data_IF_415070382850
#
_entry.id   IF_415070382850
#
_cell.length_a   1.000
_cell.length_b   1.000
_cell.length_c   1.000
_cell.angle_alpha   90.00
_cell.angle_beta   90.00
_cell.angle_gamma   90.00
#
_symmetry.space_group_name_H-M   'P 1'
#
loop_
_entity.id
_entity.type
_entity.pdbx_description
1 polymer ?
#
# COMPACT_ATOMS: atom_id res chain seq x y z
N UNK A 1 -44.60 -11.97 62.98
CA UNK A 1 -43.63 -10.75 62.00
C UNK A 1 -43.24 -11.26 61.06
N UNK A 2 -43.94 -10.99 59.64
CA UNK A 2 -43.79 -11.36 58.47
C UNK A 2 -43.11 -10.67 57.30
N UNK A 3 -41.59 -10.66 56.62
CA UNK A 3 -41.51 -9.89 55.54
C UNK A 3 -40.70 -10.48 54.96
N UNK A 4 -41.45 -11.02 54.08
CA UNK A 4 -41.06 -12.01 52.46
C UNK A 4 -40.60 -10.54 51.15
N UNK A 5 -39.26 -10.63 50.64
CA UNK A 5 -38.96 -9.54 49.73
C UNK A 5 -39.24 -10.80 48.66
N UNK A 6 -40.36 -9.92 47.48
CA UNK A 6 -40.39 -10.35 46.10
C UNK A 6 -39.70 -9.71 44.92
N UNK A 7 -38.63 -10.44 44.55
CA UNK A 7 -37.88 -9.87 43.69
C UNK A 7 -38.79 -10.20 41.95
N UNK A 8 -39.38 -9.13 41.31
CA UNK A 8 -39.68 -9.29 40.38
C UNK A 8 -38.94 -8.87 39.21
N UNK A 9 -39.10 -9.94 38.53
CA UNK A 9 -38.12 -9.56 37.01
C UNK A 9 -38.98 -8.58 36.15
N UNK A 10 -38.64 -7.60 35.13
CA UNK A 10 -38.76 -6.82 34.11
C UNK A 10 -38.00 -7.41 33.18
N UNK A 11 -38.03 -8.12 32.23
CA UNK A 11 -37.16 -7.99 30.70
C UNK A 11 -37.79 -6.67 29.97
N UNK A 12 -36.86 -6.43 29.69
CA UNK A 12 -36.84 -4.77 28.63
C UNK A 12 -36.20 -5.57 27.13
N UNK A 13 -36.82 -5.46 26.36
CA UNK A 13 -36.82 -5.57 24.91
C UNK A 13 -35.51 -4.59 24.59
N UNK A 14 -34.46 -4.89 24.19
CA UNK A 14 -33.62 -4.15 23.74
C UNK A 14 -33.65 -4.20 22.17
N UNK A 15 -34.36 -3.15 21.49
CA UNK A 15 -34.00 -2.92 19.53
C UNK A 15 -32.91 -2.65 19.43
N UNK A 16 -32.42 -3.79 18.49
CA UNK A 16 -31.01 -3.34 18.19
C UNK A 16 -31.43 -2.31 16.99
N UNK A 17 -30.51 -1.57 16.76
CA UNK A 17 -29.90 -0.35 15.71
C UNK A 17 -29.22 -0.96 15.02
N UNK A 18 -29.00 -1.37 13.94
CA UNK A 18 -28.17 -1.98 12.83
C UNK A 18 -27.39 -0.67 12.61
N UNK A 19 -26.30 -0.68 12.73
CA UNK A 19 -24.78 0.07 11.88
C UNK A 19 -24.67 -0.53 10.53
N UNK A 20 -24.85 0.38 9.59
CA UNK A 20 -24.92 -0.02 8.15
C UNK A 20 -22.92 0.46 7.80
N UNK A 21 -22.14 0.06 7.67
CA UNK A 21 -21.26 -0.22 7.18
C UNK A 21 -20.98 -0.03 5.16
N UNK A 22 -21.42 1.05 5.02
CA UNK A 22 -21.31 0.93 3.14
C UNK A 22 -19.96 0.30 3.14
N UNK A 23 -19.90 -0.62 2.49
CA UNK A 23 -18.57 -0.98 0.89
C UNK A 23 -18.89 -0.76 -0.17
N UNK A 24 -18.01 -0.10 -0.55
CA UNK A 24 -18.08 0.10 -2.65
C UNK A 24 -17.19 -1.26 -2.78
N UNK A 25 -17.55 -2.48 -3.10
CA UNK A 25 -17.00 -3.39 -4.06
C UNK A 25 -17.68 -3.21 -4.92
N UNK A 26 -16.57 -3.36 -6.30
CA UNK A 26 -16.66 -3.71 -8.09
C UNK A 26 -16.37 -5.39 -7.79
N UNK A 27 -17.12 -6.36 -7.51
CA UNK A 27 -17.72 -7.71 -7.38
C UNK A 27 -17.89 -8.10 -9.41
N UNK A 28 -16.53 -8.89 -9.27
CA UNK A 28 -17.07 -10.28 -10.34
C UNK A 28 -16.88 -11.49 -9.66
N UNK A 29 -17.29 -11.82 -8.75
CA UNK A 29 -17.39 -13.09 -8.06
C UNK A 29 -18.96 -13.64 -8.58
N UNK A 30 -18.93 -14.94 -9.28
CA UNK A 30 -20.23 -15.12 -9.86
C UNK A 30 -21.18 -15.04 -9.05
N UNK A 31 -22.34 -14.48 -8.32
CA UNK A 31 -23.32 -14.86 -7.77
C UNK A 31 -23.80 -15.94 -7.46
N UNK A 32 -23.75 -16.57 -6.00
CA UNK A 32 -23.97 -18.02 -5.43
C UNK A 32 -25.18 -17.78 -5.11
N UNK A 33 -26.33 -18.99 -5.16
CA UNK A 33 -27.58 -18.87 -4.50
C UNK A 33 -26.99 -20.15 -3.18
N UNK A 34 -27.17 -18.91 -2.14
CA UNK A 34 -26.63 -19.70 -0.47
C UNK A 34 -27.89 -19.85 0.12
N UNK A 35 -28.17 -21.40 0.62
CA UNK A 35 -29.16 -22.01 1.30
C UNK A 35 -28.77 -22.14 2.53
N UNK A 36 -30.08 -22.18 3.41
CA UNK A 36 -30.62 -22.47 4.90
C UNK A 36 -30.47 -24.30 5.08
N UNK A 37 -30.01 -24.65 6.38
CA UNK A 37 -30.02 -25.98 6.87
C UNK A 37 -31.38 -26.44 5.75
N UNK A 38 -32.36 -25.96 5.95
CA UNK A 38 -34.07 -26.14 5.87
C UNK A 38 -34.26 -26.37 4.07
N UNK A 39 -32.98 -25.52 3.53
CA UNK A 39 -33.46 -25.19 2.38
C UNK A 39 -34.28 -24.70 1.61
N UNK A 40 -35.46 -24.16 2.55
CA UNK A 40 -36.56 -23.07 2.40
C UNK A 40 -36.12 -21.77 2.07
N UNK A 41 -35.04 -21.14 2.63
CA UNK A 41 -34.47 -20.18 2.51
C UNK A 41 -33.00 -20.16 1.36
N UNK A 42 -33.14 -19.12 0.67
CA UNK A 42 -32.04 -19.29 -0.34
C UNK A 42 -32.09 -17.68 0.00
N UNK A 43 -30.78 -17.47 -0.24
CA UNK A 43 -30.11 -15.57 -0.78
C UNK A 43 -28.92 -15.82 -2.17
N UNK A 44 -29.25 -15.20 -3.31
CA UNK A 44 -28.67 -14.92 -4.48
C UNK A 44 -27.30 -14.13 -3.59
N UNK A 45 -26.22 -14.38 -2.90
CA UNK A 45 -25.41 -13.41 -2.75
C UNK A 45 -23.70 -13.55 -3.28
N UNK A 46 -22.85 -12.73 -3.33
CA UNK A 46 -21.53 -13.10 -3.95
C UNK A 46 -20.79 -13.46 -1.83
N UNK A 47 -19.36 -14.07 -1.56
CA UNK A 47 -18.75 -14.23 -0.72
C UNK A 47 -17.58 -13.11 -0.61
N UNK A 48 -18.09 -12.27 0.21
CA UNK A 48 -17.38 -11.21 0.70
C UNK A 48 -15.99 -12.05 1.60
N UNK A 49 -16.40 -12.84 2.64
CA UNK A 49 -15.84 -13.53 3.94
C UNK A 49 -16.06 -14.33 4.51
N UNK A 50 -15.25 -15.13 5.54
CA UNK A 50 -16.18 -16.24 6.28
C UNK A 50 -15.18 -16.38 7.44
N UNK A 51 -15.49 -16.86 8.51
CA UNK A 51 -14.66 -17.08 9.70
C UNK A 51 -14.95 -18.50 10.10
N UNK A 52 -14.91 -19.09 11.29
CA UNK A 52 -15.15 -20.47 11.63
C UNK A 52 -16.62 -20.64 11.98
N UNK A 53 -17.23 -19.07 12.45
CA UNK A 53 -18.79 -19.28 13.01
C UNK A 53 -19.56 -18.62 12.04
N UNK A 54 -19.27 -17.62 11.38
CA UNK A 54 -20.01 -16.84 10.75
C UNK A 54 -19.56 -16.52 8.84
N UNK A 55 -20.38 -16.51 7.74
CA UNK A 55 -19.84 -16.00 6.22
C UNK A 55 -20.98 -15.11 6.64
N UNK A 56 -19.76 -14.01 5.86
CA UNK A 56 -20.98 -12.73 5.13
C UNK A 56 -20.65 -12.59 4.04
N UNK A 57 -22.13 -12.54 3.40
CA UNK A 57 -22.12 -12.27 2.19
C UNK A 57 -22.98 -11.33 1.69
N UNK A 58 -22.49 -10.73 0.39
CA UNK A 58 -23.07 -9.17 -0.02
C UNK A 58 -23.85 -9.15 -1.51
N UNK A 59 -25.00 -9.05 -0.85
CA UNK A 59 -26.38 -8.90 -2.12
C UNK A 59 -25.90 -8.64 -3.19
N UNK A 60 -27.17 -8.89 -4.14
CA UNK A 60 -26.60 -7.51 -5.49
C UNK A 60 -27.19 -6.72 -5.24
N UNK A 61 -27.79 -5.79 -4.22
CA UNK A 61 -28.19 -4.58 -3.97
C UNK A 61 -26.81 -3.86 -3.20
N UNK A 62 -25.73 -5.05 -3.18
CA UNK A 62 -24.47 -3.96 -2.10
C UNK A 62 -25.11 -4.05 -0.58
N UNK A 63 -25.98 -4.83 -0.23
CA UNK A 63 -26.24 -5.03 1.18
C UNK A 63 -25.39 -6.22 2.08
N UNK A 64 -24.77 -5.75 2.45
CA UNK A 64 -24.02 -6.72 3.69
C UNK A 64 -24.72 -7.82 4.47
N UNK A 65 -25.08 -9.24 4.43
CA UNK A 65 -25.48 -9.75 5.32
C UNK A 65 -24.60 -10.98 6.10
N UNK A 66 -24.55 -10.98 7.37
CA UNK A 66 -24.29 -12.27 8.19
C UNK A 66 -24.69 -13.47 8.31
N UNK A 67 -24.32 -14.74 8.51
CA UNK A 67 -25.05 -15.71 8.63
C UNK A 67 -24.00 -16.35 9.76
N UNK A 68 -24.97 -17.56 10.29
CA UNK A 68 -24.20 -18.39 11.33
C UNK A 68 -23.94 -19.38 9.99
N UNK A 69 -22.61 -20.18 10.18
CA UNK A 69 -22.19 -21.11 9.11
C UNK A 69 -22.84 -22.79 9.53
N UNK A 70 -23.34 -22.59 11.21
CA UNK A 70 -24.42 -23.43 11.18
C UNK A 70 -25.51 -23.85 10.21
N UNK A 71 -26.13 -22.53 10.38
CA UNK A 71 -27.20 -22.41 9.49
C UNK A 71 -27.44 -22.58 8.60
N UNK A 72 -26.51 -22.97 6.92
CA UNK A 72 -25.95 -22.83 6.41
C UNK A 72 -26.23 -24.57 5.81
N UNK A 73 -26.54 -24.82 4.19
CA UNK A 73 -26.74 -26.17 4.07
C UNK A 73 -25.38 -27.15 3.91
N UNK A 74 -25.39 -27.71 3.65
CA UNK A 74 -24.08 -28.99 3.78
C UNK A 74 -23.40 -28.65 2.48
N UNK A 75 -24.02 -28.23 1.24
CA UNK A 75 -22.91 -28.53 0.30
C UNK A 75 -22.44 -26.68 0.03
N UNK A 76 -22.96 -25.56 0.87
CA UNK A 76 -22.56 -24.52 1.45
C UNK A 76 -21.33 -24.11 2.08
N UNK A 77 -21.49 -25.22 3.33
CA UNK A 77 -20.43 -25.64 4.13
C UNK A 77 -19.24 -26.10 3.89
N UNK A 78 -19.45 -27.05 2.86
CA UNK A 78 -18.42 -27.68 1.74
C UNK A 78 -17.91 -26.84 0.82
N UNK A 79 -18.61 -25.89 0.37
CA UNK A 79 -18.19 -24.85 -0.81
C UNK A 79 -17.13 -23.85 0.11
N UNK A 80 -17.51 -23.29 1.87
CA UNK A 80 -16.82 -22.56 2.46
C UNK A 80 -15.31 -22.89 2.32
N UNK A 81 -14.71 -24.47 2.45
CA UNK A 81 -13.92 -25.06 2.42
C UNK A 81 -12.82 -25.23 1.39
N UNK A 82 -13.79 -24.85 0.04
CA UNK A 82 -13.13 -24.96 -1.20
C UNK A 82 -12.29 -23.89 -1.33
N UNK A 83 -11.53 -24.57 -2.15
CA UNK A 83 -10.15 -23.51 -2.76
C UNK A 83 -10.39 -22.02 -3.40
N UNK A 84 -11.79 -21.88 -3.95
CA UNK A 84 -12.61 -21.08 -4.44
C UNK A 84 -13.06 -19.76 -3.09
N UNK A 85 -13.54 -20.51 -2.59
CA UNK A 85 -13.94 -19.75 -0.92
C UNK A 85 -13.00 -19.37 -0.29
N UNK A 86 -11.89 -19.80 -0.08
CA UNK A 86 -10.53 -19.79 0.95
C UNK A 86 -10.05 -18.30 -0.13
N UNK A 87 -9.43 -18.36 -1.55
CA UNK A 87 -8.88 -17.27 -2.24
C UNK A 87 -9.57 -15.79 -2.16
N UNK A 88 -10.90 -16.09 -2.17
CA UNK A 88 -12.07 -14.95 -1.98
C UNK A 88 -11.47 -14.48 -0.91
N UNK A 89 -11.88 -15.26 0.16
CA UNK A 89 -11.16 -14.83 1.57
C UNK A 89 -10.12 -14.25 2.22
N UNK A 90 -9.14 -14.71 1.26
CA UNK A 90 -7.69 -13.70 1.31
C UNK A 90 -7.98 -12.81 0.29
N UNK A 91 -8.71 -12.83 -0.81
CA UNK A 91 -8.75 -11.59 -1.70
C UNK A 91 -9.16 -10.38 -1.22
N UNK A 92 -9.98 -10.61 -0.13
CA UNK A 92 -11.04 -9.59 0.32
C UNK A 92 -9.91 -8.77 1.76
N UNK A 93 -9.15 -10.15 2.31
CA UNK A 93 -8.36 -9.23 3.28
C UNK A 93 -7.37 -8.51 2.78
N UNK A 94 -6.67 -8.64 1.72
CA UNK A 94 -5.83 -7.69 0.61
C UNK A 94 -6.40 -6.52 0.67
N UNK A 95 -8.14 -6.16 0.26
CA UNK A 95 -8.55 -5.51 -0.03
C UNK A 95 -8.45 -3.98 1.68
N UNK A 96 -8.19 -3.01 1.16
CA UNK A 96 -8.26 -1.63 1.72
C UNK A 96 -9.67 -1.49 2.72
N UNK A 97 -9.41 -1.89 4.01
CA UNK A 97 -10.73 -2.36 4.75
C UNK A 97 -10.16 -0.86 5.89
N UNK A 98 -11.69 -0.60 6.40
CA UNK A 98 -12.03 0.48 7.52
C UNK A 98 -12.01 -0.35 8.99
N UNK A 99 -10.69 0.31 9.78
CA UNK A 99 -11.29 -0.45 11.46
C UNK A 99 -10.77 -0.02 11.85
N UNK A 100 -11.74 -0.38 13.14
CA UNK A 100 -12.16 0.68 14.45
C UNK A 100 -11.41 0.29 15.62
N UNK A 101 -10.18 1.03 16.19
CA UNK A 101 -9.93 0.92 17.31
C UNK A 101 -10.90 1.33 18.76
N UNK A 102 -10.09 0.71 19.74
CA UNK A 102 -10.46 1.04 21.16
C UNK A 102 -11.44 2.59 21.72
N UNK A 103 -10.63 3.41 21.03
CA UNK A 103 -10.94 4.19 21.25
C UNK A 103 -11.60 5.30 20.00
N UNK A 104 -12.47 4.27 19.00
CA UNK A 104 -13.32 4.89 18.22
C UNK A 104 -12.76 5.61 16.75
N UNK A 105 -11.34 5.71 16.90
CA UNK A 105 -11.08 6.06 15.38
C UNK A 105 -11.02 4.91 14.85
N UNK A 106 -11.38 5.31 13.30
CA UNK A 106 -11.46 4.77 12.16
C UNK A 106 -9.88 4.98 11.53
N UNK A 107 -9.48 3.93 11.00
CA UNK A 107 -8.29 3.59 10.46
C UNK A 107 -8.52 3.01 9.34
N UNK A 108 -8.30 3.46 7.57
CA UNK A 108 -8.35 2.82 6.34
C UNK A 108 -7.04 2.40 6.15
N UNK A 109 -6.99 0.93 5.95
CA UNK A 109 -6.06 0.09 5.33
C UNK A 109 -6.32 -0.96 5.34
N UNK A 110 -4.95 -2.22 4.80
CA UNK A 110 -4.86 -3.43 4.96
C UNK A 110 -3.84 -4.46 5.25
N UNK A 111 -4.23 -5.50 5.97
CA UNK A 111 -3.26 -6.35 6.66
C UNK A 111 -2.39 -6.45 5.94
N UNK A 112 -1.37 -6.96 6.34
CA UNK A 112 -0.54 -7.15 5.12
C UNK A 112 0.49 -8.55 5.83
N UNK A 113 0.35 -8.23 7.15
CA UNK A 113 1.29 -9.50 8.11
C UNK A 113 1.17 -9.03 9.58
N UNK A 114 1.18 -10.23 10.33
CA UNK A 114 1.76 -10.38 11.19
C UNK A 114 2.64 -10.51 12.01
N UNK A 115 2.81 -9.52 13.26
CA UNK A 115 4.52 -9.61 13.97
C UNK A 115 4.89 -9.48 15.25
N UNK A 116 5.65 -9.76 16.09
CA UNK A 116 6.07 -9.50 17.29
C UNK A 116 7.41 -8.45 16.95
N UNK A 117 6.91 -7.23 17.64
CA UNK A 117 7.95 -5.97 17.66
C UNK A 117 8.28 -5.77 18.74
N UNK A 118 9.66 -5.21 19.14
CA UNK A 118 10.09 -4.99 19.99
C UNK A 118 10.89 -3.18 20.18
N UNK A 119 9.86 -2.63 21.21
CA UNK A 119 9.58 -0.92 21.43
C UNK A 119 10.58 -0.69 22.23
N UNK A 120 11.78 -0.25 22.10
CA UNK A 120 13.00 0.82 23.05
C UNK A 120 12.34 1.98 22.84
N UNK A 121 11.93 2.42 24.59
CA UNK A 121 11.67 3.58 25.00
C UNK A 121 13.10 3.94 25.72
N UNK A 122 13.90 5.40 24.83
CA UNK A 122 14.36 5.48 26.29
C UNK A 122 14.84 6.85 26.63
N UNK A 123 15.62 7.90 26.89
CA UNK A 123 15.47 9.32 26.97
C UNK A 123 17.06 9.41 26.69
N UNK A 124 17.43 10.18 25.45
CA UNK A 124 18.74 10.94 25.14
C UNK A 124 18.73 12.19 25.17
N UNK A 125 20.01 13.24 25.98
CA UNK A 125 19.72 14.75 26.17
C UNK A 125 18.46 15.04 26.18
N UNK A 126 17.43 14.81 27.35
CA UNK A 126 16.40 15.30 27.59
C UNK A 126 15.27 15.27 26.25
N UNK A 127 15.67 14.38 25.53
CA UNK A 127 14.90 14.00 24.35
C UNK A 127 14.31 12.34 24.32
N UNK A 128 13.22 12.24 24.25
CA UNK A 128 12.56 10.59 23.52
C UNK A 128 12.57 10.04 22.57
N UNK A 129 13.27 9.30 22.62
CA UNK A 129 13.94 8.25 21.38
C UNK A 129 13.38 6.89 21.58
N UNK A 130 12.64 6.61 20.40
CA UNK A 130 12.03 4.62 20.03
C UNK A 130 12.86 4.51 18.84
N UNK A 131 13.29 3.34 19.37
CA UNK A 131 14.14 2.29 18.44
C UNK A 131 15.15 3.27 17.62
N UNK A 132 15.83 3.94 18.65
CA UNK A 132 17.11 4.76 17.89
C UNK A 132 16.38 6.20 17.46
N UNK A 133 15.82 6.40 17.25
CA UNK A 133 15.04 7.67 16.64
C UNK A 133 14.52 8.77 17.60
N UNK A 134 14.78 9.93 17.37
CA UNK A 134 13.97 10.91 18.03
C UNK A 134 12.18 10.98 17.74
N UNK A 135 11.40 10.83 18.84
CA UNK A 135 9.75 10.30 19.17
C UNK A 135 9.38 11.70 17.62
N UNK A 136 9.97 13.22 18.11
CA UNK A 136 9.41 13.97 16.50
C UNK A 136 9.47 13.96 15.59
N UNK A 137 11.02 13.01 15.21
CA UNK A 137 11.32 12.70 13.51
C UNK A 137 10.14 11.41 13.55
N UNK A 138 9.48 10.38 13.66
CA UNK A 138 8.33 9.40 13.14
C UNK A 138 7.71 9.98 12.85
N UNK A 139 6.76 9.42 11.82
CA UNK A 139 5.66 9.28 11.52
C UNK A 139 4.50 9.73 12.24
N UNK A 140 3.46 11.14 11.36
CA UNK A 140 2.46 11.10 12.72
C UNK A 140 1.52 9.62 13.19
N UNK A 141 1.21 9.01 12.02
CA UNK A 141 -0.07 7.58 12.96
C UNK A 141 1.17 7.05 13.52
N UNK A 142 2.35 6.76 13.68
CA UNK A 142 3.09 6.03 14.59
C UNK A 142 3.21 6.90 15.72
N UNK A 143 3.69 8.20 15.93
CA UNK A 143 3.30 8.54 17.32
C UNK A 143 2.14 8.61 18.10
N UNK A 144 0.97 8.32 17.13
CA UNK A 144 -0.35 8.53 17.79
C UNK A 144 -0.58 6.69 18.23
N UNK A 145 -0.04 5.77 17.59
CA UNK A 145 -0.22 4.75 17.94
C UNK A 145 1.05 4.21 19.10
N UNK A 146 2.35 5.20 19.01
CA UNK A 146 2.73 4.46 20.46
C UNK A 146 2.30 4.93 21.71
N UNK A 147 1.66 6.30 21.44
CA UNK A 147 1.11 7.39 22.57
C UNK A 147 0.03 6.60 23.20
N UNK A 148 -0.86 5.35 22.53
CA UNK A 148 -2.26 4.67 22.68
C UNK A 148 -1.12 3.23 23.39
N UNK A 149 -0.32 3.05 22.86
CA UNK A 149 0.37 1.69 23.26
C UNK A 149 0.85 1.88 24.98
N UNK A 150 1.60 3.00 25.21
CA UNK A 150 1.70 3.44 26.13
C UNK A 150 0.85 3.87 27.40
N UNK A 151 -0.57 4.72 27.14
CA UNK A 151 -1.70 4.58 27.72
C UNK A 151 -1.74 3.34 28.21
N UNK A 152 -2.43 2.62 27.66
CA UNK A 152 -3.08 1.19 27.93
C UNK A 152 -1.89 0.25 28.67
N UNK A 153 -0.63 0.11 28.46
CA UNK A 153 0.85 -0.55 29.16
C UNK A 153 0.62 -0.37 30.48
N UNK A 154 0.69 1.52 30.49
CA UNK A 154 1.17 2.05 31.86
C UNK A 154 -0.29 2.79 32.26
N UNK A 155 -1.32 2.33 32.10
CA UNK A 155 -2.42 2.84 32.32
C UNK A 155 -2.37 4.31 32.75
N UNK A 156 -2.11 5.46 31.77
CA UNK A 156 -1.97 6.61 32.25
C UNK A 156 -1.84 7.80 31.14
N UNK A 157 -2.88 8.30 30.63
CA UNK A 157 -3.72 9.36 30.02
C UNK A 157 -2.21 9.79 29.20
N UNK A 158 -2.31 9.84 27.27
CA UNK A 158 -0.90 9.91 26.75
C UNK A 158 -1.91 10.74 25.80
N UNK A 159 -2.11 12.27 26.03
CA UNK A 159 -3.40 12.90 25.02
C UNK A 159 -2.18 13.32 24.16
N UNK A 160 -1.00 13.24 24.43
CA UNK A 160 -0.21 14.17 23.32
C UNK A 160 1.60 13.85 23.43
N UNK A 161 2.16 14.08 22.44
CA UNK A 161 3.90 14.67 22.58
C UNK A 161 3.78 14.79 24.14
N UNK A 162 3.59 16.32 24.11
CA UNK A 162 4.26 16.76 26.03
C UNK A 162 3.80 15.40 26.87
N UNK A 163 2.45 15.03 27.33
CA UNK A 163 2.25 14.68 27.84
C UNK A 163 3.48 12.96 28.33
N UNK A 164 4.08 12.77 27.11
CA UNK A 164 4.98 11.69 27.18
C UNK A 164 6.42 12.25 27.39
N UNK A 165 6.81 13.00 26.74
CA UNK A 165 7.97 13.94 27.63
C UNK A 165 8.26 14.34 28.62
N UNK A 166 6.97 14.80 29.54
CA UNK A 166 6.87 15.00 30.70
C UNK A 166 6.74 13.19 31.35
N UNK A 167 6.28 12.41 30.59
CA UNK A 167 6.06 11.28 31.82
C UNK A 167 7.77 10.17 31.86
N UNK A 168 8.51 10.40 30.31
CA UNK A 168 9.57 9.90 30.28
C UNK A 168 10.80 11.02 31.10
N UNK A 169 10.70 12.10 31.53
CA UNK A 169 11.84 12.81 32.12
C UNK A 169 11.13 12.76 33.63
N UNK A 170 9.83 12.48 34.01
CA UNK A 170 9.92 12.04 35.41
C UNK A 170 9.90 11.00 35.98
N UNK A 171 9.95 9.96 35.26
CA UNK A 171 9.56 8.32 35.52
C UNK A 171 11.27 7.79 35.80
N UNK A 172 11.22 6.89 37.27
CA UNK A 172 12.80 6.37 37.68
C UNK A 172 13.33 5.53 36.41
N UNK A 173 12.41 5.02 35.60
CA UNK A 173 12.83 3.65 34.36
C UNK A 173 13.32 4.68 33.34
N UNK A 174 13.51 5.52 33.41
CA UNK A 174 14.44 6.47 32.19
C UNK A 174 15.21 7.19 32.63
N UNK A 175 15.46 7.82 33.80
CA UNK A 175 16.52 8.33 33.85
C UNK A 175 17.98 7.29 34.27
N UNK A 176 19.29 8.25 34.05
CA UNK A 176 20.72 7.50 33.44
C UNK A 176 21.00 6.77 32.44
N UNK A 177 19.98 7.19 31.48
CA UNK A 177 20.33 6.77 30.04
C UNK A 177 19.52 4.96 30.35
N UNK A 178 18.70 4.57 31.22
CA UNK A 178 17.95 3.75 31.21
C UNK A 178 16.79 3.50 29.82
N UNK A 179 16.62 2.01 29.49
CA UNK A 179 15.57 1.77 28.43
C UNK A 179 14.25 1.45 29.23
N UNK A 180 13.22 1.21 28.81
CA UNK A 180 12.22 0.29 29.01
C UNK A 180 11.77 -0.33 27.03
N UNK A 181 11.74 -1.79 27.31
CA UNK A 181 11.28 -2.63 26.55
C UNK A 181 9.84 -2.88 26.28
N UNK A 182 9.54 -2.68 25.57
CA UNK A 182 7.89 -3.06 25.24
C UNK A 182 7.82 -3.78 23.85
N UNK A 183 7.57 -5.29 24.32
CA UNK A 183 6.79 -6.06 23.24
C UNK A 183 5.38 -6.17 22.68
N UNK A 184 5.68 -5.43 21.01
CA UNK A 184 4.03 -5.51 20.93
C UNK A 184 4.13 -6.66 19.83
N UNK A 185 2.71 -7.52 20.04
CA UNK A 185 2.16 -7.91 19.42
C UNK A 185 0.89 -8.06 19.16
N UNK A 186 0.70 -8.36 17.50
CA UNK A 186 -0.17 -7.12 16.26
C UNK A 186 0.11 -7.51 15.35
N UNK A 187 -0.70 -6.28 14.59
CA UNK A 187 -0.40 -6.80 12.89
C UNK A 187 -0.07 -5.51 12.25
N UNK A 188 0.82 -6.17 10.59
CA UNK A 188 1.67 -4.90 9.73
C UNK A 188 0.31 -4.93 8.94
N UNK A 189 0.21 -3.35 9.42
CA UNK A 189 -0.86 -2.52 8.43
C UNK A 189 0.02 -1.64 7.32
N UNK A 190 -0.75 -1.71 6.10
CA UNK A 190 -0.44 -0.80 5.28
C UNK A 190 -1.11 -0.25 5.20
N UNK A 191 -1.07 1.15 4.88
CA UNK A 191 -1.68 2.19 4.64
C UNK A 191 -1.85 2.74 3.19
N UNK A 192 -2.81 3.58 2.67
CA UNK A 192 -2.97 3.25 1.20
C UNK A 192 -1.56 4.92 0.46
N UNK A 193 -0.53 4.96 1.17
CA UNK A 193 0.34 5.33 0.60
C UNK A 193 1.51 4.56 0.88
N UNK A 194 0.90 3.27 1.16
CA UNK A 194 2.19 2.17 1.06
C UNK A 194 3.06 1.81 1.80
N UNK A 195 2.77 3.13 3.42
CA UNK A 195 3.44 2.70 4.21
C UNK A 195 3.05 1.70 5.28
N UNK A 196 3.84 0.95 5.99
CA UNK A 196 3.74 -0.46 6.88
C UNK A 196 3.72 0.25 8.41
N UNK A 197 3.04 -0.36 9.53
CA UNK A 197 3.06 -0.25 10.63
C UNK A 197 2.68 -1.04 11.25
N UNK A 198 3.37 -1.64 12.16
CA UNK A 198 2.90 -2.31 13.36
C UNK A 198 1.66 -1.62 13.85
N UNK A 199 0.66 -2.71 14.56
CA UNK A 199 -0.02 -2.27 15.47
C UNK A 199 -0.79 -3.32 16.00
N UNK A 200 -0.57 -3.08 17.85
CA UNK A 200 -0.78 -4.17 18.90
C UNK A 200 -2.01 -4.42 18.71
N UNK A 201 -2.90 -5.82 19.04
CA UNK A 201 -4.52 -5.87 18.75
C UNK A 201 -5.06 -5.87 19.92
N UNK A 202 -4.37 -5.13 20.73
CA UNK A 202 -5.79 -4.38 22.52
C UNK A 202 -5.45 -2.73 21.86
N UNK A 203 -5.33 -2.52 20.52
CA UNK A 203 -5.41 -1.24 20.38
C UNK A 203 -7.15 -0.82 19.16
N UNK A 204 -7.47 -2.59 18.84
CA UNK A 204 -8.46 -2.66 17.79
C UNK A 204 -9.50 -3.17 18.49
N UNK A 205 -10.79 -2.47 18.48
CA UNK A 205 -11.83 -2.75 19.04
C UNK A 205 -12.35 -4.07 19.11
N UNK A 206 -13.51 -4.52 19.72
CA UNK A 206 -13.12 -6.19 20.18
C UNK A 206 -13.71 -6.98 19.04
N UNK A 207 -14.32 -6.57 18.16
CA UNK A 207 -15.19 -7.09 17.25
C UNK A 207 -13.90 -7.61 16.05
N UNK A 208 -13.23 -6.49 15.77
CA UNK A 208 -11.78 -6.59 14.84
C UNK A 208 -10.96 -7.64 15.82
N UNK A 209 -10.73 -7.16 17.22
CA UNK A 209 -9.83 -8.56 17.79
C UNK A 209 -9.77 -10.14 17.38
N UNK A 210 -10.78 -10.14 17.54
CA UNK A 210 -11.80 -11.52 17.70
C UNK A 210 -11.50 -12.10 15.94
N UNK A 211 -11.87 -11.34 15.30
CA UNK A 211 -11.50 -11.57 13.18
C UNK A 211 -10.07 -11.79 12.86
N UNK A 212 -9.24 -10.94 13.71
CA UNK A 212 -7.75 -10.88 13.89
C UNK A 212 -7.18 -12.34 14.11
N UNK A 213 -7.19 -12.65 15.38
CA UNK A 213 -7.17 -13.90 16.30
C UNK A 213 -6.74 -14.78 15.46
N UNK A 214 -7.98 -15.68 15.07
CA UNK A 214 -7.35 -16.36 14.08
C UNK A 214 -6.37 -16.23 12.85
N UNK A 215 -6.06 -15.53 12.31
CA UNK A 215 -5.46 -15.46 11.41
C UNK A 215 -3.51 -15.34 12.50
N UNK A 216 -3.64 -14.54 13.53
CA UNK A 216 -2.72 -14.57 14.28
C UNK A 216 -2.07 -16.22 14.84
N UNK A 217 -3.27 -16.54 15.51
CA UNK A 217 -2.61 -18.01 16.03
C UNK A 217 -2.08 -19.27 14.93
N UNK A 218 -2.82 -19.11 13.97
CA UNK A 218 -2.43 -19.53 12.71
C UNK A 218 -0.85 -18.93 12.28
N UNK A 219 -0.67 -17.79 12.26
CA UNK A 219 0.41 -17.31 12.06
C UNK A 219 1.90 -17.50 13.38
N UNK A 220 1.34 -17.33 14.17
CA UNK A 220 2.19 -17.98 15.48
C UNK A 220 2.31 -19.53 15.57
N UNK A 221 1.52 -20.39 15.16
CA UNK A 221 1.91 -21.61 14.73
C UNK A 221 2.67 -22.39 13.88
N UNK A 222 3.17 -21.45 12.60
CA UNK A 222 3.41 -21.41 11.71
C UNK A 222 4.90 -20.82 11.86
N UNK A 223 5.24 -19.95 13.21
CA UNK A 223 6.63 -19.55 13.43
C UNK A 223 7.14 -20.12 14.78
N UNK A 224 6.05 -21.26 15.48
CA UNK A 224 6.93 -21.83 16.36
C UNK A 224 7.71 -23.22 15.67
N UNK A 225 7.64 -23.28 14.37
CA UNK A 225 8.50 -24.72 13.81
C UNK A 225 9.85 -24.58 12.80
N UNK A 226 10.19 -23.13 13.06
CA UNK A 226 11.45 -23.05 12.40
C UNK A 226 12.39 -23.42 14.09
N UNK A 227 13.11 -24.15 13.62
CA UNK A 227 13.46 -24.76 14.53
C UNK A 227 15.16 -23.90 14.32
N UNK A 228 16.13 -23.14 15.30
CA UNK A 228 17.00 -22.41 15.22
C UNK A 228 17.88 -22.81 14.22
N UNK A 229 18.28 -22.21 12.72
CA UNK A 229 19.36 -22.41 12.27
C UNK A 229 20.66 -23.41 12.53
N UNK A 230 20.95 -24.73 12.41
CA UNK A 230 21.86 -25.50 12.53
C UNK A 230 23.15 -24.66 12.98
N UNK A 231 23.46 -24.49 14.60
CA UNK A 231 24.65 -23.45 14.64
C UNK A 231 25.91 -23.75 13.44
N UNK A 232 26.20 -22.27 13.28
CA UNK A 232 27.55 -22.51 12.26
C UNK A 232 28.73 -23.53 12.95
N UNK A 233 28.91 -24.51 11.89
CA UNK A 233 29.95 -25.52 12.42
C UNK A 233 30.99 -24.94 12.47
N UNK A 234 31.09 -25.05 14.28
CA UNK A 234 32.41 -24.47 15.13
C UNK A 234 33.87 -24.90 13.89
N UNK A 235 34.36 -24.25 13.66
CA UNK A 235 35.56 -24.73 13.08
C UNK A 235 36.20 -25.78 13.69
N UNK A 236 36.39 -26.68 12.94
CA UNK A 236 37.28 -28.12 13.61
C UNK A 236 38.67 -27.24 13.49
N UNK A 237 39.21 -27.50 14.95
CA UNK A 237 40.33 -26.73 15.42
C UNK A 237 41.15 -28.05 14.62
N UNK A 238 41.83 -27.42 14.02
CA UNK A 238 43.26 -27.78 13.10
C UNK A 238 43.89 -27.71 14.04
N UNK A 239 44.68 -28.99 14.81
CA UNK A 239 46.20 -29.03 15.80
C UNK A 239 46.89 -28.29 14.38
N UNK A 240 47.14 -27.15 14.51
CA UNK A 240 48.58 -26.51 14.17
C UNK A 240 49.70 -26.70 15.33
N UNK A 241 50.31 -27.77 15.23
CA UNK A 241 51.65 -28.00 16.04
C UNK A 241 52.98 -28.35 14.87
N UNK A 242 53.54 -27.35 14.42
CA UNK A 242 54.77 -27.97 13.65
C UNK A 242 54.97 -26.24 12.73
N UNK A 243 56.48 -25.70 13.25
CA UNK A 243 56.98 -24.68 12.67
C UNK A 243 58.21 -25.62 12.02
N UNK A 244 59.00 -24.61 11.28
CA UNK A 244 59.51 -23.99 10.75
C UNK A 244 59.53 -23.45 9.35
N UNK A 245 59.12 -22.38 8.89
CA UNK A 245 60.85 -21.55 8.17
C UNK A 245 59.98 -20.21 7.50
N UNK A 246 61.16 -19.02 7.49
CA UNK A 246 60.84 -18.01 6.48
C UNK A 246 61.15 -18.02 5.40
N UNK A 247 60.58 -17.55 4.17
CA UNK A 247 61.23 -17.83 2.98
C UNK A 247 60.21 -16.57 2.08
N UNK A 248 61.04 -15.54 1.39
CA UNK A 248 61.12 -14.48 0.38
C UNK A 248 59.72 -13.87 0.05
N UNK A 249 60.03 -12.68 0.23
CA UNK A 249 59.16 -11.57 -0.47
C UNK A 249 59.22 -11.94 -1.84
N UNK A 250 58.09 -11.00 -2.62
CA UNK A 250 57.98 -11.34 -3.84
C UNK A 250 57.67 -9.24 -3.82
N UNK A 251 58.81 -8.78 -4.18
CA UNK A 251 58.22 -7.69 -4.98
C UNK A 251 58.03 -7.36 -5.89
N UNK A 252 56.78 -7.15 -6.43
CA UNK A 252 56.48 -6.94 -8.31
C UNK A 252 56.95 -5.28 -8.34
N UNK A 253 57.71 -5.00 -8.53
CA UNK A 253 58.61 -3.95 -9.20
C UNK A 253 57.63 -3.35 -10.37
N UNK A 254 57.72 -1.93 -10.53
CA UNK A 254 56.94 -1.22 -11.79
C UNK A 254 57.70 -1.65 -13.05
N UNK A 255 57.06 -1.68 -14.07
CA UNK A 255 57.95 -1.42 -15.43
C UNK A 255 57.47 -0.42 -16.32
N UNK A 256 57.35 0.70 -16.36
CA UNK A 256 56.89 1.95 -17.14
C UNK A 256 57.60 1.70 -18.93
N UNK A 257 56.56 1.44 -20.15
CA UNK A 257 57.13 0.89 -21.08
C UNK A 257 55.76 2.68 -22.09
N UNK A 258 56.71 3.15 -22.98
CA UNK A 258 55.69 3.89 -23.31
C UNK A 258 55.17 3.79 -24.52
N UNK A 259 54.34 3.85 -25.57
CA UNK A 259 53.07 3.98 -26.32
C UNK A 259 53.33 3.33 -27.71
N UNK A 260 52.33 2.93 -28.02
CA UNK A 260 51.93 2.20 -29.35
C UNK A 260 50.60 2.18 -29.66
N UNK A 261 49.98 3.46 -29.98
CA UNK A 261 48.94 3.67 -30.79
C UNK A 261 48.41 2.86 -32.20
N UNK A 262 47.85 2.20 -32.62
CA UNK A 262 47.17 2.11 -34.24
C UNK A 262 45.87 3.17 -33.87
N UNK A 263 45.99 3.93 -35.17
CA UNK A 263 44.87 4.79 -35.70
C UNK A 263 43.44 3.54 -36.32
N UNK A 264 42.84 4.17 -36.41
CA UNK A 264 41.83 3.59 -37.89
C UNK A 264 41.35 5.10 -38.05
N UNK A 265 41.66 5.12 -39.40
CA UNK A 265 41.02 5.29 -40.25
C UNK A 265 39.53 6.40 -40.59
N UNK A 266 39.68 6.84 -41.34
CA UNK A 266 39.17 8.27 -42.09
C UNK A 266 38.47 7.02 -43.11
N UNK A 267 37.52 7.00 -42.99
CA UNK A 267 36.33 6.98 -44.85
C UNK A 267 35.01 6.69 -44.62
N UNK A 268 34.23 7.30 -44.04
CA UNK A 268 33.22 7.85 -45.65
C UNK A 268 32.33 9.15 -45.50
N UNK A 269 32.13 10.00 -46.32
CA UNK A 269 31.70 10.97 -46.92
C UNK A 269 30.35 10.58 -48.01
N UNK A 270 29.20 10.69 -47.61
CA UNK A 270 28.38 10.79 -48.05
C UNK A 270 27.30 11.61 -48.02
N UNK A 271 26.93 12.79 -48.44
CA UNK A 271 26.62 13.12 -50.08
C UNK A 271 24.97 13.74 -50.03
N UNK A 272 25.19 14.91 -49.79
CA UNK A 272 23.99 15.50 -50.25
C UNK A 272 23.04 15.24 -51.19
N UNK A 273 21.55 15.10 -50.83
CA UNK A 273 20.47 15.10 -50.98
C UNK A 273 19.53 15.70 -50.50
N UNK A 274 19.27 17.18 -50.76
CA UNK A 274 18.25 18.05 -50.89
C UNK A 274 16.87 17.37 -51.67
N UNK A 275 15.94 16.88 -50.06
CA UNK A 275 14.41 16.86 -50.92
C UNK A 275 13.81 18.03 -50.14
N UNK A 276 12.87 18.41 -50.39
CA UNK A 276 11.81 19.46 -50.19
C UNK A 276 10.65 18.48 -49.46
N UNK A 277 10.35 18.28 -48.23
CA UNK A 277 8.92 17.80 -48.45
C UNK A 277 8.36 18.88 -48.10
N UNK A 278 6.87 19.19 -48.81
CA UNK A 278 5.45 19.78 -49.07
C UNK A 278 5.52 20.30 -47.70
N UNK A 279 5.27 22.08 -47.75
CA UNK A 279 3.81 22.07 -46.70
C UNK A 279 2.65 21.41 -46.48
N UNK A 280 1.84 21.21 -45.71
CA UNK A 280 0.54 20.63 -45.80
C UNK A 280 0.26 21.01 -43.93
N UNK A 281 -0.79 21.93 -43.74
CA UNK A 281 -1.22 23.41 -42.96
C UNK A 281 -1.34 22.52 -42.10
N UNK A 282 -1.01 22.94 -40.59
CA UNK A 282 -1.81 22.71 -39.33
C UNK A 282 -2.62 23.71 -39.33
N UNK A 283 -4.16 23.31 -38.54
CA UNK A 283 -5.50 24.38 -38.62
C UNK A 283 -4.51 25.29 -37.31
N UNK A 284 -4.89 26.35 -37.69
CA UNK A 284 -4.73 27.77 -36.87
C UNK A 284 -5.11 27.72 -35.40
N UNK A 285 -4.77 27.89 -34.15
CA UNK A 285 -5.79 28.12 -33.05
C UNK A 285 -6.62 29.03 -33.01
N UNK A 286 -8.06 28.42 -32.40
CA UNK A 286 -8.95 28.92 -32.60
C UNK A 286 -8.97 30.64 -31.57
N UNK A 287 -8.96 31.31 -32.22
CA UNK A 287 -8.97 32.46 -31.26
C UNK A 287 -10.60 32.58 -30.33
N UNK A 288 -10.70 32.76 -29.30
CA UNK A 288 -12.14 33.27 -28.22
C UNK A 288 -12.24 32.37 -26.98
N UNK A 289 -11.59 33.04 -26.00
CA UNK A 289 -12.14 32.70 -24.85
C UNK A 289 -11.43 34.37 -23.84
N UNK A 290 -11.80 35.26 -24.18
CA UNK A 290 -12.08 36.36 -23.23
C UNK A 290 -12.89 36.57 -22.75
N UNK A 291 -13.27 36.21 -21.18
CA UNK A 291 -14.79 36.71 -20.82
C UNK A 291 -14.36 38.08 -20.33
N UNK A 292 -15.64 38.47 -21.09
CA UNK A 292 -14.91 40.47 -20.88
C UNK A 292 -16.67 40.28 -20.04
N UNK A 293 -16.77 40.25 -18.94
CA UNK A 293 -17.75 40.45 -17.64
C UNK A 293 -18.17 41.57 -17.67
N UNK A 294 -18.26 42.55 -19.43
CA UNK A 294 -18.41 43.72 -18.92
C UNK A 294 -20.27 44.56 -19.42
N UNK A 295 -20.67 43.49 -19.96
CA UNK A 295 -21.71 44.69 -20.83
C UNK A 295 -23.40 43.71 -20.80
N UNK A 296 -23.64 42.78 -20.40
CA UNK A 296 -24.76 41.87 -20.54
C UNK A 296 -25.78 41.56 -19.01
N UNK A 297 -25.77 43.68 -18.73
CA UNK A 297 -27.26 43.78 -18.07
C UNK A 297 -27.84 44.75 -18.20
N UNK A 298 -27.87 45.50 -19.61
CA UNK A 298 -28.59 46.16 -20.55
C UNK A 298 -30.05 45.53 -20.70
N UNK A 299 -30.20 44.75 -21.32
CA UNK A 299 -31.50 44.52 -22.25
C UNK A 299 -32.37 42.78 -21.63
N UNK A 300 -33.17 43.45 -20.17
CA UNK A 300 -34.01 42.36 -20.05
C UNK A 300 -35.60 43.15 -19.90
N UNK A 301 -36.65 43.18 -20.60
CA UNK A 301 -37.66 43.62 -20.99
C UNK A 301 -38.76 42.81 -20.32
N UNK A 302 -38.99 43.11 -19.00
CA UNK A 302 -39.98 42.74 -18.41
C UNK A 302 -41.28 43.24 -18.79
N UNK A 303 -42.21 43.11 -19.62
CA UNK A 303 -43.47 43.51 -19.51
C UNK A 303 -44.18 43.07 -21.34
N UNK A 304 -45.17 42.45 -20.90
CA UNK A 304 -46.10 42.32 -21.63
C UNK A 304 -46.56 41.44 -22.88
N UNK A 305 -46.88 40.39 -23.03
CA UNK A 305 -47.17 39.74 -24.26
C UNK A 305 -47.70 38.73 -23.95
N UNK A 306 -49.47 38.52 -23.78
CA UNK A 306 -50.19 37.58 -24.47
C UNK A 306 -49.90 36.64 -25.11
N UNK A 307 -50.10 35.36 -25.20
CA UNK A 307 -50.81 34.04 -25.98
C UNK A 307 -49.77 33.37 -27.07
N UNK A 308 -49.95 31.93 -26.54
CA UNK A 308 -50.30 30.97 -28.25
C UNK A 308 -48.38 30.46 -28.61
N UNK A 309 -47.52 29.48 -27.71
CA UNK A 309 -47.29 27.98 -28.51
C UNK A 309 -46.60 27.49 -27.64
N UNK A 310 -46.81 26.59 -27.77
CA UNK A 310 -46.04 25.12 -27.45
C UNK A 310 -45.17 24.91 -26.28
N UNK A 311 -45.56 25.21 -24.66
CA UNK A 311 -44.79 24.46 -23.38
C UNK A 311 -44.71 22.91 -23.47
N UNK A 312 -43.67 22.15 -23.66
CA UNK A 312 -42.77 21.48 -22.83
C UNK A 312 -42.19 20.44 -23.74
N UNK A 313 -40.64 19.80 -23.35
CA UNK A 313 -40.17 19.68 -22.12
C UNK A 313 -38.45 20.54 -22.20
N UNK A 314 -38.03 21.52 -21.91
CA UNK A 314 -36.18 21.50 -21.62
C UNK A 314 -35.77 20.80 -20.74
N UNK A 315 -36.84 20.65 -19.61
CA UNK A 315 -37.06 20.26 -18.08
C UNK A 315 -36.44 18.70 -18.17
N UNK A 316 -36.42 17.53 -19.01
CA UNK A 316 -35.91 16.16 -19.11
C UNK A 316 -34.41 16.12 -19.34
N UNK A 317 -34.14 16.84 -20.61
CA UNK A 317 -32.61 16.48 -20.39
C UNK A 317 -31.40 16.49 -19.80
N UNK A 318 -31.76 17.26 -18.84
CA UNK A 318 -30.29 16.98 -17.72
C UNK A 318 -30.28 16.01 -16.91
N UNK A 319 -31.15 15.14 -16.58
CA UNK A 319 -31.10 13.75 -16.64
C UNK A 319 -30.05 12.64 -17.17
N UNK A 320 -30.34 12.91 -19.04
CA UNK A 320 -29.77 12.03 -19.13
C UNK A 320 -28.19 12.53 -19.65
N UNK A 321 -27.77 13.79 -19.60
CA UNK A 321 -26.84 14.61 -19.61
C UNK A 321 -26.09 14.08 -18.08
N UNK A 322 -26.29 14.39 -17.58
CA UNK A 322 -25.80 13.86 -15.97
C UNK A 322 -25.47 12.47 -16.07
N UNK A 323 -26.04 11.99 -16.21
CA UNK A 323 -26.12 10.07 -16.78
C UNK A 323 -24.87 9.55 -17.56
N UNK A 324 -25.00 10.91 -18.64
CA UNK A 324 -23.63 10.02 -19.55
C UNK A 324 -22.52 10.70 -19.25
N UNK A 325 -22.41 12.07 -18.72
CA UNK A 325 -20.81 12.56 -17.79
C UNK A 325 -20.61 11.41 -16.63
N UNK A 326 -21.65 10.63 -15.97
CA UNK A 326 -21.06 9.91 -14.82
C UNK A 326 -20.48 8.85 -15.46
N UNK A 327 -21.20 8.06 -16.21
CA UNK A 327 -20.67 7.35 -17.01
C UNK A 327 -19.49 7.43 -18.12
N UNK A 328 -19.09 8.51 -18.51
CA UNK A 328 -17.75 8.99 -18.94
C UNK A 328 -16.52 9.21 -17.87
N UNK A 329 -16.97 9.77 -16.58
CA UNK A 329 -16.05 10.01 -16.08
C UNK A 329 -15.76 8.45 -15.48
N UNK A 330 -16.82 7.71 -15.08
CA UNK A 330 -16.38 5.95 -14.31
C UNK A 330 -15.37 5.20 -15.18
N UNK A 331 -16.13 5.43 -16.64
CA UNK A 331 -15.19 4.48 -17.79
C UNK A 331 -13.49 5.59 -17.66
N UNK A 332 -13.55 6.24 -17.63
CA UNK A 332 -12.03 7.45 -17.30
C UNK A 332 -10.83 7.43 -16.57
N UNK A 333 -11.79 6.62 -14.97
CA UNK A 333 -11.11 6.31 -13.58
C UNK A 333 -10.81 5.16 -14.51
N UNK A 334 -11.29 4.02 -15.03
CA UNK A 334 -10.96 2.40 -15.04
C UNK A 334 -9.95 2.90 -16.06
N UNK A 335 -10.02 3.34 -16.60
CA UNK A 335 -9.26 3.15 -17.96
C UNK A 335 -7.20 3.51 -17.32
N UNK A 336 -7.38 4.46 -15.80
CA UNK A 336 -6.27 5.05 -15.25
C UNK A 336 -5.97 3.96 -14.58
N UNK A 337 -6.77 3.12 -13.78
CA UNK A 337 -6.40 1.89 -12.87
C UNK A 337 -6.11 0.57 -13.85
N UNK A 338 -6.70 0.29 -15.14
CA UNK A 338 -5.73 -0.59 -15.63
C UNK A 338 -4.45 -0.46 -16.08
N UNK A 339 -4.24 1.41 -16.52
CA UNK A 339 -2.47 1.16 -16.58
C UNK A 339 -1.61 1.77 -15.21
N UNK A 340 -2.47 1.98 -14.50
CA UNK A 340 -1.70 1.33 -12.85
C UNK A 340 -1.66 -0.03 -12.94
N UNK A 341 -2.57 -0.62 -12.99
CA UNK A 341 -2.40 -2.15 -12.20
C UNK A 341 -1.43 -2.43 -13.31
N UNK A 342 -1.46 -2.42 -14.41
CA UNK A 342 -0.14 -3.07 -15.68
C UNK A 342 1.12 -2.42 -15.46
N UNK A 343 1.22 -1.18 -14.83
CA UNK A 343 2.43 -0.29 -14.56
C UNK A 343 3.30 -1.22 -13.01
N UNK A 344 2.00 -1.67 -12.35
CA UNK A 344 2.39 -2.37 -10.73
C UNK A 344 2.81 -3.50 -11.15
N UNK A 345 2.49 -4.50 -11.72
CA UNK A 345 2.45 -5.78 -12.43
C UNK A 345 3.79 -5.98 -13.19
N UNK A 346 4.06 -5.15 -13.86
CA UNK A 346 5.37 -5.13 -14.48
C UNK A 346 6.66 -4.83 -13.48
N UNK A 347 6.41 -3.62 -12.53
CA UNK A 347 7.09 -3.49 -11.99
C UNK A 347 7.69 -4.75 -10.53
N UNK A 348 6.45 -5.22 -10.44
CA UNK A 348 6.77 -6.72 -9.42
C UNK A 348 7.51 -7.88 -10.41
N UNK A 349 7.35 -7.84 -11.22
CA UNK A 349 7.87 -9.01 -12.30
C UNK A 349 9.36 -8.86 -12.37
N UNK A 350 9.51 -7.47 -12.57
CA UNK A 350 10.80 -6.69 -12.94
C UNK A 350 11.96 -7.24 -11.26
N UNK A 351 10.87 -6.92 -10.50
CA UNK A 351 11.56 -6.83 -8.98
C UNK A 351 12.08 -8.21 -8.54
N UNK A 352 11.12 -9.41 -9.23
CA UNK A 352 10.94 -10.89 -9.14
C UNK A 352 11.91 -11.23 -9.82
N UNK A 353 12.29 -10.69 -11.19
CA UNK A 353 13.47 -11.25 -11.75
C UNK A 353 14.84 -10.36 -11.46
N UNK A 354 15.01 -9.65 -10.55
CA UNK A 354 16.00 -9.16 -9.64
C UNK A 354 16.71 -9.74 -8.63
N UNK A 355 15.54 -10.68 -7.66
CA UNK A 355 15.32 -11.40 -6.74
C UNK A 355 16.07 -12.86 -7.02
N UNK A 356 15.22 -13.42 -8.66
CA UNK A 356 16.29 -14.85 -8.80
C UNK A 356 17.21 -14.59 -9.79
N UNK A 357 18.03 -13.28 -9.54
CA UNK A 357 18.88 -13.22 -10.24
C UNK A 357 19.30 -13.35 -11.72
N UNK A 358 18.25 -12.99 -12.26
CA UNK A 358 18.02 -12.99 -13.86
C UNK A 358 18.27 -11.58 -14.41
N UNK A 359 17.93 -10.25 -13.46
CA UNK A 359 18.71 -9.21 -13.68
C UNK A 359 18.94 -8.22 -12.92
N UNK A 360 19.52 -7.80 -13.15
CA UNK A 360 20.18 -6.04 -12.18
C UNK A 360 19.49 -4.96 -12.24
N UNK A 361 19.26 -4.17 -11.30
CA UNK A 361 18.95 -2.60 -11.41
C UNK A 361 20.39 -2.15 -11.42
N UNK A 362 20.11 -1.25 -12.47
CA UNK A 362 21.69 -0.46 -13.22
C UNK A 362 21.58 0.89 -12.50
N UNK A 363 22.06 2.16 -12.08
CA UNK A 363 21.90 3.40 -12.05
C UNK A 363 22.79 3.21 -13.45
N UNK A 364 22.38 4.35 -14.09
CA UNK A 364 23.08 4.96 -15.14
C UNK A 364 22.72 6.49 -15.04
N UNK A 365 24.08 7.31 -15.21
CA UNK A 365 24.19 8.72 -15.17
C UNK A 365 23.71 8.94 -16.34
N UNK A 366 23.00 10.22 -17.07
CA UNK A 366 22.65 10.59 -18.32
C UNK A 366 23.22 11.49 -18.24
N UNK A 367 23.69 12.45 -19.12
CA UNK A 367 24.53 13.80 -19.84
C UNK A 367 23.38 13.94 -20.95
N UNK A 368 23.06 15.70 -20.66
CA UNK A 368 22.27 15.78 -22.38
C UNK A 368 23.35 16.44 -23.28
N UNK A 369 23.02 15.87 -24.54
CA UNK A 369 24.11 16.40 -25.59
C UNK A 369 23.73 18.19 -25.59
N UNK A 370 24.72 18.40 -26.78
CA UNK A 370 24.66 19.95 -26.56
C UNK A 370 23.51 20.09 -27.42
N UNK A 371 23.03 21.35 -26.90
CA UNK A 371 21.79 21.87 -27.78
C UNK A 371 20.31 21.31 -26.83
N UNK A 372 20.62 20.10 -25.59
CA UNK A 372 19.35 20.36 -24.91
C UNK A 372 19.44 20.91 -23.57
N UNK A 373 18.22 21.69 -23.20
CA UNK A 373 19.02 22.91 -21.84
C UNK A 373 18.36 21.58 -20.51
N UNK A 374 18.25 20.39 -20.81
CA UNK A 374 17.79 19.94 -19.48
C UNK A 374 19.01 19.50 -18.60
N UNK A 375 19.15 19.30 -17.04
CA UNK A 375 20.00 18.81 -16.46
C UNK A 375 20.80 17.23 -16.74
N UNK A 376 21.74 16.60 -16.18
CA UNK A 376 22.18 15.59 -16.10
C UNK A 376 21.14 14.83 -14.75
N UNK A 377 20.71 13.73 -15.39
CA UNK A 377 19.57 13.01 -14.68
C UNK A 377 20.32 11.60 -14.26
N UNK A 378 20.30 10.92 -13.47
CA UNK A 378 20.17 9.42 -12.69
C UNK A 378 18.63 8.76 -13.25
N UNK A 379 19.21 7.58 -13.75
CA UNK A 379 18.17 6.99 -14.18
C UNK A 379 18.59 5.33 -14.09
N UNK A 380 17.22 4.65 -13.27
CA UNK A 380 17.40 3.28 -12.85
C UNK A 380 16.81 2.59 -13.64
N UNK A 381 17.18 1.46 -14.41
CA UNK A 381 17.12 0.31 -15.46
C UNK A 381 17.40 -0.86 -15.13
N UNK A 382 16.70 -1.59 -15.40
CA UNK A 382 16.69 -3.00 -15.37
C UNK A 382 17.49 -3.98 -16.52
N UNK A 383 18.46 -4.88 -16.13
CA UNK A 383 19.44 -5.21 -17.41
C UNK A 383 19.91 -6.62 -16.96
N UNK A 384 20.17 -7.64 -17.49
CA UNK A 384 21.67 -8.59 -16.98
C UNK A 384 22.77 -8.16 -16.77
N UNK A 385 23.10 -6.66 -17.96
CA UNK A 385 24.42 -6.14 -17.91
C UNK A 385 24.31 -5.10 -18.06
N UNK A 386 25.02 -4.06 -17.43
CA UNK A 386 25.57 -2.72 -17.73
C UNK A 386 25.22 -2.05 -19.26
N UNK A 387 25.71 -2.71 -20.15
CA UNK A 387 25.77 -2.55 -21.94
C UNK A 387 23.98 -2.84 -21.80
N UNK A 388 23.13 -3.59 -21.43
CA UNK A 388 21.75 -3.69 -22.11
C UNK A 388 20.84 -2.67 -20.92
N UNK A 389 21.62 -2.23 -19.70
CA UNK A 389 20.57 -1.15 -19.36
C UNK A 389 21.17 0.15 -19.71
N UNK A 390 22.17 0.12 -20.09
CA UNK A 390 22.48 1.42 -20.56
C UNK A 390 22.43 2.27 -22.13
N UNK A 391 21.87 0.71 -22.72
CA UNK A 391 21.03 0.90 -24.08
C UNK A 391 19.56 0.73 -23.81
N UNK A 392 18.84 0.50 -23.01
CA UNK A 392 17.59 0.90 -22.65
C UNK A 392 17.74 2.32 -21.74
N UNK A 393 18.10 2.73 -20.88
CA UNK A 393 18.07 4.15 -20.54
C UNK A 393 18.73 4.89 -21.91
N UNK A 394 19.26 4.97 -22.49
CA UNK A 394 19.53 5.72 -23.90
C UNK A 394 18.37 5.66 -24.68
N UNK A 395 17.74 4.46 -25.00
CA UNK A 395 16.40 4.08 -25.44
C UNK A 395 15.48 4.98 -25.63
N UNK A 396 14.89 4.56 -23.70
CA UNK A 396 13.74 6.05 -23.19
C UNK A 396 14.30 7.39 -23.24
N UNK A 397 15.52 7.89 -23.24
CA UNK A 397 15.87 9.29 -23.22
C UNK A 397 16.64 9.80 -24.31
N UNK A 398 15.91 9.55 -24.94
CA UNK A 398 16.58 10.68 -26.91
C UNK A 398 17.44 12.17 -26.36
N UNK A 399 18.17 12.01 -26.76
CA UNK A 399 19.29 13.76 -26.66
C UNK A 399 20.00 13.33 -25.55
N UNK A 400 20.18 12.65 -24.88
CA UNK A 400 20.89 12.18 -23.57
C UNK A 400 22.14 11.30 -24.11
N UNK A 401 23.66 11.28 -23.71
CA UNK A 401 24.71 10.78 -23.74
C UNK A 401 24.70 9.71 -22.64
N UNK A 402 25.34 8.59 -22.15
CA UNK A 402 25.43 7.60 -21.16
C UNK A 402 26.95 8.46 -20.32
N UNK A 403 26.48 8.58 -19.37
CA UNK A 403 27.56 8.55 -18.13
C UNK A 403 28.26 7.12 -17.58
N UNK A 404 28.96 7.86 -16.50
CA UNK A 404 28.92 6.49 -15.36
C UNK A 404 28.00 5.59 -15.14
N UNK A 405 27.98 4.09 -15.43
CA UNK A 405 26.91 3.21 -15.07
C UNK A 405 27.50 2.12 -13.67
N UNK A 406 26.84 2.34 -12.43
CA UNK A 406 27.04 1.39 -11.55
C UNK A 406 25.27 0.76 -11.16
N UNK A 407 26.09 -0.48 -10.35
CA UNK A 407 24.95 -1.78 -10.29
C UNK A 407 24.42 -1.45 -8.81
N UNK A 408 23.28 -1.31 -8.45
CA UNK A 408 22.28 -0.84 -7.31
C UNK A 408 22.24 -2.75 -7.02
N UNK A 409 23.44 -2.67 -5.78
CA UNK A 409 23.82 -3.42 -4.74
C UNK A 409 22.18 -3.34 -3.84
N UNK A 410 21.72 -4.32 -3.25
CA UNK A 410 20.89 -5.04 -2.36
C UNK A 410 21.63 -4.49 -1.16
#
# INVERSE_FOLDING_TARGET
>A
MIMGYALRARGGLRAWVGLAVVFAVAGTADARIWKDVTGLYTINADLVGFDDDMVILQRQNKELGSCPINKLCKEDREYLKSKEALEIHNSHLEQTQTWTMTNGLKVVGRIVDYERDEVVIKQLDGKVVVNDKPFGSLPEIYQDILLRVIEVVESKPMPNKKALEDWVGTSPNFRNGKSENYNLEGVVFELQDGSQYAVPFYLFAKQEQEMLKSGWDAWVESHKAVPAPPAPATPEKTDESAGPKPAVGFTVKGEAGDPALPKPVEGFTAGGGKTKPGAQGLPKPVEGFTANLGNDVANNPLGGGTAAAASRPAVQNYKQDDQAFHLQSLAAAYQRDQKVNQRIAMMNLNLQAVQAGLTSAWEVTLYPNAGNPYPPKWVVTYGRNSLIATQEALRANPGYRAGPVRRVSR
#
